data_IF_540393531682
#
_entry.id   IF_540393531682
#
_cell.length_a   1.000
_cell.length_b   1.000
_cell.length_c   1.000
_cell.angle_alpha   90.00
_cell.angle_beta   90.00
_cell.angle_gamma   90.00
#
_symmetry.space_group_name_H-M   'P 1'
#
loop_
_entity.id
_entity.type
_entity.pdbx_description
1 polymer ?
#
# COMPACT_ATOMS: atom_id res chain seq x y z
N UNK A 1 1.46 17.56 -0.16
CA UNK A 1 0.61 17.48 -1.41
C UNK A 1 0.99 15.61 -1.83
N UNK A 2 0.51 14.42 -2.14
CA UNK A 2 1.11 13.06 -2.76
C UNK A 2 0.91 14.01 -4.25
N UNK A 3 1.58 13.50 -5.04
CA UNK A 3 1.63 13.76 -6.02
C UNK A 3 0.93 12.53 -6.76
N UNK A 4 -0.21 12.35 -7.97
CA UNK A 4 -0.26 11.20 -8.82
C UNK A 4 0.75 10.61 -9.42
N UNK A 5 1.06 9.90 -9.89
CA UNK A 5 2.22 9.20 -10.50
C UNK A 5 1.19 8.19 -11.35
N UNK A 6 0.98 8.54 -12.28
CA UNK A 6 -0.30 7.14 -13.12
C UNK A 6 0.61 7.23 -14.60
N UNK A 7 0.08 6.10 -15.17
CA UNK A 7 0.33 6.50 -16.76
C UNK A 7 -0.26 6.67 -18.00
N UNK A 8 0.25 8.03 -18.55
CA UNK A 8 -0.30 9.10 -18.93
C UNK A 8 -0.64 8.25 -20.77
N UNK A 9 -2.14 7.50 -20.89
CA UNK A 9 -2.48 7.21 -22.43
C UNK A 9 -2.62 5.25 -21.64
N UNK A 10 -2.73 5.16 -20.40
CA UNK A 10 -2.55 3.76 -20.17
C UNK A 10 -3.91 3.23 -21.01
N UNK A 11 -4.65 2.91 -21.73
CA UNK A 11 -5.21 2.58 -22.57
C UNK A 11 -5.77 3.25 -23.58
N UNK A 12 -6.22 2.86 -24.64
CA UNK A 12 -6.49 4.19 -26.17
C UNK A 12 -8.07 3.92 -26.03
N UNK A 13 -8.55 4.69 -26.06
CA UNK A 13 -10.07 5.03 -26.01
C UNK A 13 -10.83 4.29 -27.30
N UNK A 14 -10.21 3.92 -28.48
CA UNK A 14 -10.81 3.30 -29.20
C UNK A 14 -11.22 1.36 -28.90
N UNK A 15 -10.15 1.15 -27.79
CA UNK A 15 -10.57 -0.07 -27.06
C UNK A 15 -11.39 -0.31 -26.14
N UNK A 16 -11.98 0.98 -25.65
CA UNK A 16 -12.76 1.33 -24.31
C UNK A 16 -14.07 1.17 -25.30
N UNK A 17 -14.09 1.73 -26.50
CA UNK A 17 -15.43 2.34 -27.44
C UNK A 17 -15.93 1.00 -28.28
N UNK A 18 -15.20 -0.04 -28.11
CA UNK A 18 -15.44 -1.12 -29.20
C UNK A 18 -16.85 -2.00 -28.67
N UNK A 19 -17.87 -1.80 -29.55
CA UNK A 19 -19.19 -2.05 -29.62
C UNK A 19 -19.45 -3.17 -28.60
N UNK A 20 -18.33 -4.22 -28.46
CA UNK A 20 -18.23 -5.32 -27.49
C UNK A 20 -17.13 -5.64 -26.68
N UNK A 21 -16.63 -4.44 -26.50
CA UNK A 21 -15.92 -4.18 -25.08
C UNK A 21 -15.83 -5.09 -24.20
N UNK A 22 -14.37 -5.58 -23.60
CA UNK A 22 -14.51 -6.71 -22.89
C UNK A 22 -14.33 -5.80 -21.51
N UNK A 23 -14.06 -3.99 -21.51
CA UNK A 23 -13.51 -3.93 -20.87
C UNK A 23 -14.73 -2.55 -19.94
N UNK A 24 -15.20 -2.39 -20.75
CA UNK A 24 -16.89 -1.48 -20.27
C UNK A 24 -17.87 -2.69 -20.54
N UNK A 25 -18.64 -2.77 -19.72
CA UNK A 25 -19.69 -3.68 -19.54
C UNK A 25 -21.06 -2.58 -18.54
N UNK A 26 -22.09 -2.54 -19.01
CA UNK A 26 -23.33 -1.62 -18.88
C UNK A 26 -22.38 -0.16 -17.88
N UNK A 27 -22.06 0.43 -19.15
CA UNK A 27 -21.62 1.71 -19.29
C UNK A 27 -20.26 1.59 -17.64
N UNK A 28 -19.63 0.50 -17.01
CA UNK A 28 -19.18 0.41 -16.08
C UNK A 28 -17.98 0.06 -16.47
N UNK A 29 -16.66 0.20 -16.00
CA UNK A 29 -15.56 -0.26 -16.14
C UNK A 29 -14.53 -0.65 -14.23
N UNK A 30 -14.06 -1.77 -14.23
CA UNK A 30 -13.34 -1.83 -13.35
C UNK A 30 -12.35 -2.12 -13.45
N UNK A 31 -11.00 -0.81 -12.85
CA UNK A 31 -9.56 -0.53 -12.30
C UNK A 31 -9.28 -1.72 -10.99
N UNK A 32 -8.04 -2.29 -11.00
CA UNK A 32 -7.32 -2.98 -9.80
C UNK A 32 -6.12 -2.54 -9.80
N UNK A 33 -5.83 -1.53 -8.79
CA UNK A 33 -4.14 -1.13 -8.63
C UNK A 33 -3.62 -2.31 -8.32
N UNK A 34 -2.47 -3.17 -7.95
CA UNK A 34 -1.60 -3.74 -7.49
C UNK A 34 -0.81 -3.08 -6.99
N UNK A 35 -0.30 -3.35 -5.40
CA UNK A 35 0.81 -2.62 -4.70
C UNK A 35 1.40 -3.81 -4.46
N UNK A 36 3.16 -3.49 -4.83
CA UNK A 36 3.86 -4.59 -4.37
C UNK A 36 4.19 -3.72 -3.06
N UNK A 37 4.29 -5.11 -1.75
CA UNK A 37 4.68 -4.93 -0.65
C UNK A 37 6.10 -5.84 -0.12
N UNK A 38 6.34 -6.63 -1.14
CA UNK A 38 7.31 -7.70 -0.83
C UNK A 38 8.68 -7.62 0.13
N UNK A 39 8.93 -6.06 -0.05
CA UNK A 39 10.33 -5.36 0.94
C UNK A 39 9.49 -4.85 2.39
N UNK A 40 8.12 -4.65 2.64
CA UNK A 40 7.49 -4.40 3.84
C UNK A 40 7.36 -5.74 4.85
N UNK A 41 7.18 -5.24 6.18
CA UNK A 41 7.15 -6.45 7.02
C UNK A 41 5.34 -6.44 6.61
N UNK A 42 4.58 -7.36 7.11
CA UNK A 42 2.91 -8.18 6.64
C UNK A 42 2.54 -7.23 8.01
N UNK A 43 3.49 -7.28 8.87
CA UNK A 43 2.34 -6.57 10.08
C UNK A 43 2.36 -5.31 10.40
N UNK A 44 2.89 -4.23 9.34
CA UNK A 44 2.97 -3.37 9.14
C UNK A 44 1.71 -2.43 8.19
N UNK A 45 1.64 -3.65 7.94
CA UNK A 45 0.54 -2.90 6.57
C UNK A 45 -1.22 -2.96 6.61
N UNK A 46 -1.47 -3.19 8.45
CA UNK A 46 -2.38 -2.80 8.91
C UNK A 46 -2.62 -1.20 9.09
N UNK A 47 -1.17 -0.41 9.75
CA UNK A 47 -0.76 0.69 10.41
C UNK A 47 -0.62 1.55 9.59
N UNK A 48 0.36 1.02 8.29
CA UNK A 48 0.42 1.97 7.38
C UNK A 48 -0.86 2.49 6.36
N UNK A 49 -2.01 1.62 6.48
CA UNK A 49 -3.52 1.69 5.68
C UNK A 49 -4.21 2.11 6.59
N UNK A 50 -3.88 2.67 7.88
CA UNK A 50 -4.29 3.50 8.92
C UNK A 50 -4.26 5.03 9.04
N UNK A 51 -2.83 5.35 8.51
CA UNK A 51 -2.16 6.53 8.23
C UNK A 51 -3.27 7.38 7.77
N UNK A 52 -3.42 8.49 7.90
CA UNK A 52 -4.07 9.83 7.47
C UNK A 52 -3.21 10.09 5.97
N UNK A 53 -3.60 9.79 4.70
CA UNK A 53 -3.55 9.64 3.24
C UNK A 53 -3.00 11.57 3.13
N UNK A 54 -3.81 12.64 4.10
CA UNK A 54 -3.22 13.77 3.60
C UNK A 54 -2.24 14.09 4.55
N UNK A 55 -1.69 13.73 5.51
CA UNK A 55 -0.28 13.67 6.14
C UNK A 55 0.64 13.88 4.75
N UNK A 56 1.62 14.88 5.20
CA UNK A 56 2.97 15.27 4.60
C UNK A 56 3.99 14.11 4.21
N UNK A 57 4.13 13.67 2.91
CA UNK A 57 4.92 11.82 3.07
C UNK A 57 5.84 11.82 4.07
N UNK A 58 6.94 12.87 4.24
CA UNK A 58 8.01 12.73 4.86
C UNK A 58 7.48 12.57 6.75
N UNK A 59 5.96 12.92 7.22
CA UNK A 59 5.63 12.49 8.54
C UNK A 59 4.87 11.24 8.37
N UNK A 60 4.49 10.69 7.06
CA UNK A 60 3.89 9.28 6.66
C UNK A 60 4.79 8.27 7.23
N UNK A 61 6.00 8.29 6.63
CA UNK A 61 7.44 8.21 6.31
C UNK A 61 7.73 7.68 8.01
N UNK A 62 8.42 9.14 8.59
CA UNK A 62 8.87 9.30 9.95
C UNK A 62 7.83 8.01 11.00
N UNK A 63 6.57 8.05 10.84
CA UNK A 63 5.84 7.65 11.44
C UNK A 63 5.47 5.65 11.47
N UNK A 64 5.82 5.58 10.09
CA UNK A 64 5.95 4.09 9.38
C UNK A 64 7.25 3.58 10.22
N UNK A 65 8.12 4.17 10.21
CA UNK A 65 9.45 3.88 10.62
C UNK A 65 9.69 3.86 12.13
N UNK A 66 8.99 4.58 12.65
CA UNK A 66 8.72 4.64 14.18
C UNK A 66 7.88 3.56 15.00
N UNK A 67 7.07 3.05 14.11
CA UNK A 67 6.26 1.86 14.13
C UNK A 67 7.01 0.84 14.18
N UNK A 68 7.85 0.39 12.81
CA UNK A 68 8.78 -0.67 12.62
C UNK A 68 9.68 -0.73 13.60
N UNK A 69 10.32 -0.04 14.42
CA UNK A 69 11.00 0.07 15.16
C UNK A 69 10.78 -0.49 16.51
N UNK A 70 9.66 -0.11 16.92
CA UNK A 70 8.87 -0.17 18.28
C UNK A 70 8.22 -1.46 18.32
N UNK A 71 8.29 -2.17 16.82
CA UNK A 71 7.83 -3.97 16.85
C UNK A 71 8.97 -4.71 16.84
N UNK A 72 9.85 -3.78 16.50
CA UNK A 72 11.44 -4.82 16.55
C UNK A 72 11.65 -4.95 17.36
N UNK A 73 11.74 -3.88 18.74
CA UNK A 73 12.48 -4.04 20.32
C UNK A 73 10.90 -4.95 20.80
N UNK A 74 10.25 -4.95 20.99
CA UNK A 74 8.77 -5.65 21.40
C UNK A 74 9.10 -7.12 21.22
N UNK A 75 9.53 -7.35 19.48
CA UNK A 75 10.08 -8.82 19.07
C UNK A 75 11.17 -9.40 20.05
N UNK A 76 12.21 -8.55 20.24
CA UNK A 76 13.66 -8.70 20.44
C UNK A 76 13.41 -9.20 22.29
N UNK A 77 12.43 -7.99 22.99
CA UNK A 77 11.96 -8.36 24.71
C UNK A 77 11.43 -9.97 24.83
N UNK A 78 10.26 -10.33 23.64
CA UNK A 78 9.66 -11.33 23.63
C UNK A 78 10.68 -12.91 23.91
N UNK A 79 11.88 -12.45 23.21
CA UNK A 79 12.56 -13.59 22.83
C UNK A 79 13.63 -13.64 24.19
N UNK A 80 14.29 -12.63 24.74
CA UNK A 80 15.24 -12.66 25.68
C UNK A 80 14.70 -13.48 27.07
N UNK A 81 13.47 -13.47 27.40
CA UNK A 81 12.89 -14.60 28.64
C UNK A 81 12.82 -15.85 28.82
N UNK A 82 13.34 -16.14 27.92
CA UNK A 82 13.51 -17.93 28.13
C UNK A 82 14.52 -17.64 29.63
N UNK A 83 14.18 -18.55 30.94
CA UNK A 83 15.23 -18.99 31.51
C UNK A 83 15.43 -20.27 30.91
N UNK A 84 16.85 -20.21 31.48
CA UNK A 84 17.65 -21.33 31.27
C UNK A 84 17.17 -22.20 32.56
N UNK A 85 16.24 -23.20 32.02
CA UNK A 85 16.31 -24.34 33.57
C UNK A 85 17.09 -25.59 33.53
#
# INVERSE_FOLDING_TARGET
>A
MNIASGIPKFISLSMLEEENSRYVRDDTMFIKVMIDFYGMDKTLLSYVFSLNPGLPIHVQHMMIKKESERRQKAANETIGEQPSS
#
